data_IF_312185605626
#
_entry.id   IF_312185605626
#
_cell.length_a   1.000
_cell.length_b   1.000
_cell.length_c   1.000
_cell.angle_alpha   90.00
_cell.angle_beta   90.00
_cell.angle_gamma   90.00
#
_symmetry.space_group_name_H-M   'P 1'
#
loop_
_entity.id
_entity.type
_entity.pdbx_description
1 polymer ?
#
# COMPACT_ATOMS: atom_id res chain seq x y z
N UNK A 1 4.63 10.05 23.10
CA UNK A 1 5.15 9.83 21.62
C UNK A 1 4.67 8.97 20.59
N UNK A 2 3.81 9.38 19.32
CA UNK A 2 3.40 7.91 18.78
C UNK A 2 5.02 7.88 17.67
N UNK A 3 4.93 6.26 17.89
CA UNK A 3 5.96 5.52 16.92
C UNK A 3 5.49 4.67 15.98
N UNK A 4 5.86 4.79 14.61
CA UNK A 4 5.29 3.25 13.96
C UNK A 4 6.35 2.29 13.89
N UNK A 5 5.74 1.34 13.76
CA UNK A 5 6.78 -0.34 14.19
C UNK A 5 6.61 -0.80 12.77
N UNK A 6 7.57 -1.17 12.14
CA UNK A 6 7.60 -1.32 10.61
C UNK A 6 7.68 -3.20 10.85
N UNK A 7 8.32 -3.24 11.92
CA UNK A 7 8.45 -4.91 11.79
C UNK A 7 7.59 -5.58 11.27
N UNK A 8 7.90 -6.32 10.26
CA UNK A 8 6.59 -7.17 9.01
C UNK A 8 6.11 -6.34 8.06
N UNK A 9 6.80 -5.00 7.96
CA UNK A 9 6.07 -3.12 7.03
C UNK A 9 6.90 -4.06 5.69
N UNK A 10 7.45 -5.65 5.46
CA UNK A 10 7.85 -5.88 4.08
C UNK A 10 6.97 -5.66 3.26
N UNK A 11 6.92 -5.09 2.02
CA UNK A 11 5.75 -5.43 0.62
C UNK A 11 5.91 -6.94 0.29
N UNK A 12 4.37 -7.11 0.68
CA UNK A 12 4.26 -8.73 -0.15
C UNK A 12 3.29 -8.47 -1.19
N UNK A 13 3.65 -9.23 -2.39
CA UNK A 13 3.78 -8.99 -3.61
C UNK A 13 2.96 -10.43 -3.80
N UNK A 14 1.90 -10.37 -4.74
CA UNK A 14 1.50 -11.68 -5.48
C UNK A 14 1.05 -11.17 -6.85
N UNK A 15 1.29 -11.81 -7.79
CA UNK A 15 1.14 -11.61 -9.11
C UNK A 15 -0.33 -12.01 -9.53
N UNK A 16 -1.04 -11.51 -10.44
CA UNK A 16 -2.43 -11.93 -11.55
C UNK A 16 -2.34 -11.69 -12.34
N UNK A 17 -2.92 -12.37 -12.99
CA UNK A 17 -3.30 -12.31 -14.32
C UNK A 17 -2.94 -11.02 -15.32
N UNK A 18 -3.60 -10.32 -15.19
CA UNK A 18 -3.43 -8.85 -15.22
C UNK A 18 -2.29 -7.59 -14.64
N UNK A 19 -1.34 -8.29 -13.78
CA UNK A 19 -0.65 -7.36 -12.97
C UNK A 19 -0.25 -8.03 -11.48
N UNK A 20 -0.41 -6.87 -10.42
CA UNK A 20 0.16 -7.21 -9.12
C UNK A 20 -0.63 -6.69 -8.20
N UNK A 21 -0.95 -7.24 -7.08
CA UNK A 21 -1.36 -7.04 -5.33
C UNK A 21 -0.14 -6.98 -4.58
N UNK A 22 -0.03 -5.66 -4.29
CA UNK A 22 0.91 -5.15 -3.14
C UNK A 22 0.16 -5.27 -1.93
N UNK A 23 1.25 -5.56 -0.34
CA UNK A 23 0.24 -5.92 0.71
C UNK A 23 1.63 -4.97 1.30
N UNK A 24 1.22 -4.09 2.29
CA UNK A 24 1.85 -3.65 3.37
C UNK A 24 1.03 -3.44 4.56
N UNK A 25 1.61 -3.93 5.74
CA UNK A 25 1.25 -3.74 6.88
C UNK A 25 2.27 -3.21 8.12
N UNK A 26 1.81 -2.33 8.76
CA UNK A 26 2.68 -1.63 10.36
C UNK A 26 1.55 -1.09 10.82
N UNK A 27 2.48 -0.89 12.37
CA UNK A 27 1.23 -0.41 13.59
C UNK A 27 1.68 0.45 14.30
N UNK A 28 1.02 1.39 14.73
CA UNK A 28 1.05 2.76 15.52
C UNK A 28 0.96 2.69 16.69
N UNK A 29 1.77 2.98 17.53
CA UNK A 29 1.63 3.25 19.06
C UNK A 29 1.62 4.40 19.28
N UNK A 30 0.28 4.97 20.50
CA UNK A 30 0.14 6.36 21.05
C UNK A 30 0.23 7.46 20.05
N UNK A 31 -0.65 6.96 18.87
CA UNK A 31 -1.11 8.13 17.60
C UNK A 31 -2.04 9.43 18.21
N UNK A 32 -2.79 8.46 19.70
CA UNK A 32 -3.64 9.66 20.71
C UNK A 32 -2.82 11.06 20.95
N UNK A 33 -1.61 10.75 21.06
CA UNK A 33 -0.85 12.16 21.29
C UNK A 33 -0.23 12.61 20.19
N UNK A 34 -0.52 12.72 18.63
CA UNK A 34 0.24 13.57 17.37
C UNK A 34 -1.29 13.59 16.62
N UNK A 35 -0.48 15.08 16.26
CA UNK A 35 -1.47 15.55 15.00
C UNK A 35 -1.81 14.98 13.86
N UNK A 36 -0.71 14.63 13.45
CA UNK A 36 -0.15 14.06 12.48
C UNK A 36 1.02 13.06 12.31
N UNK A 37 0.69 12.11 11.89
CA UNK A 37 1.29 10.95 11.55
C UNK A 37 1.63 10.35 9.71
N UNK A 38 3.02 10.46 9.47
CA UNK A 38 3.09 9.97 8.13
C UNK A 38 4.22 8.99 7.40
N UNK A 39 3.70 8.04 7.42
CA UNK A 39 4.27 6.73 6.51
C UNK A 39 4.65 6.53 5.61
N UNK A 40 5.70 6.16 4.61
CA UNK A 40 5.76 6.24 3.14
C UNK A 40 7.23 4.64 3.37
N UNK A 41 6.89 4.34 2.18
CA UNK A 41 7.30 2.70 1.72
C UNK A 41 7.95 2.80 -0.16
N UNK A 42 8.51 2.69 -0.35
CA UNK A 42 9.16 2.21 -2.13
C UNK A 42 8.53 0.76 -2.13
N UNK A 43 8.16 0.44 -3.00
CA UNK A 43 7.74 -1.27 -3.40
C UNK A 43 8.85 -1.31 -4.58
N UNK A 44 9.44 -1.82 -5.18
CA UNK A 44 10.19 -2.90 -6.43
C UNK A 44 8.87 -3.55 -6.66
N UNK A 45 8.63 -3.68 -7.80
CA UNK A 45 7.55 -4.79 -8.65
C UNK A 45 8.52 -5.71 -9.10
N UNK A 46 8.14 -7.31 -8.62
CA UNK A 46 8.40 -8.01 -9.82
C UNK A 46 8.05 -8.34 -11.40
N UNK A 47 7.51 -7.75 -11.99
CA UNK A 47 6.91 -6.77 -12.97
C UNK A 47 8.31 -7.70 -14.09
N UNK A 48 8.35 -8.02 -14.78
CA UNK A 48 8.89 -8.79 -15.62
C UNK A 48 8.56 -7.42 -17.05
N UNK A 49 7.32 -7.71 -16.99
CA UNK A 49 6.75 -6.55 -18.55
C UNK A 49 6.64 -5.16 -18.23
N UNK A 50 6.84 -4.81 -17.17
CA UNK A 50 7.10 -3.12 -16.63
C UNK A 50 7.71 -3.43 -15.60
N UNK A 51 9.18 -3.32 -15.30
CA UNK A 51 9.92 -3.32 -14.09
C UNK A 51 9.46 -1.81 -13.38
N UNK A 52 9.12 -1.13 -12.20
CA UNK A 52 8.79 -0.20 -11.58
C UNK A 52 9.08 -0.17 -10.33
N UNK A 53 9.00 0.75 -9.92
CA UNK A 53 9.08 1.25 -8.03
C UNK A 53 7.54 2.08 -7.96
N UNK A 54 6.85 1.71 -6.73
CA UNK A 54 5.67 2.34 -6.30
C UNK A 54 6.42 3.06 -4.81
N UNK A 55 6.02 4.55 -4.62
CA UNK A 55 6.18 5.10 -3.66
C UNK A 55 4.50 5.49 -3.31
N UNK A 56 4.34 4.73 -2.16
CA UNK A 56 2.91 4.65 -1.39
C UNK A 56 3.32 5.36 0.02
N UNK A 57 2.50 5.95 0.07
CA UNK A 57 1.93 6.82 1.20
C UNK A 57 0.83 7.09 2.04
N UNK A 58 1.14 7.23 3.71
CA UNK A 58 0.01 7.02 3.98
C UNK A 58 0.24 8.38 5.23
N UNK A 59 -1.06 8.99 5.17
CA UNK A 59 -1.02 10.29 6.51
C UNK A 59 -2.04 9.91 6.61
N UNK A 60 -1.77 10.18 8.19
CA UNK A 60 -2.79 10.40 9.06
C UNK A 60 -2.99 11.45 9.83
N UNK A 61 -4.19 12.35 9.81
CA UNK A 61 -3.86 13.62 10.76
C UNK A 61 -5.68 14.11 10.95
N UNK A 62 -5.13 14.88 12.43
CA UNK A 62 -6.28 14.91 12.64
C UNK A 62 -6.76 16.17 12.41
N UNK A 63 -8.18 16.49 12.44
CA UNK A 63 -8.86 17.90 12.09
C UNK A 63 -8.83 18.81 13.16
N UNK A 64 -8.41 20.01 12.74
CA UNK A 64 -8.16 20.56 14.02
C UNK A 64 -10.02 21.05 14.53
N UNK A 65 -11.13 21.50 13.77
CA UNK A 65 -12.50 21.57 14.27
C UNK A 65 -13.12 20.21 15.10
N UNK A 66 -13.56 19.30 14.48
CA UNK A 66 -14.16 18.20 14.52
C UNK A 66 -13.33 16.79 15.44
N UNK A 67 -11.89 17.58 15.44
CA UNK A 67 -11.14 16.01 15.94
C UNK A 67 -10.82 14.74 15.51
N UNK A 68 -11.80 14.87 14.68
CA UNK A 68 -11.68 13.33 13.35
C UNK A 68 -10.65 13.33 12.79
N UNK A 69 -10.19 12.41 12.63
CA UNK A 69 -8.81 11.52 12.04
C UNK A 69 -9.42 11.61 10.42
N UNK A 70 -8.61 12.12 9.48
CA UNK A 70 -8.25 11.84 8.15
C UNK A 70 -7.23 11.31 7.62
N UNK A 71 -7.32 10.37 6.68
CA UNK A 71 -6.21 9.47 5.94
C UNK A 71 -6.34 10.06 4.42
N UNK A 72 -4.96 10.49 4.38
CA UNK A 72 -4.67 10.43 2.92
C UNK A 72 -3.91 9.36 2.28
N UNK A 73 -4.04 8.86 1.11
CA UNK A 73 -3.04 7.72 0.64
C UNK A 73 -2.23 8.68 -0.40
N UNK A 74 -1.66 8.48 -0.76
CA UNK A 74 -0.58 8.95 -1.76
C UNK A 74 0.12 7.73 -2.55
N UNK A 75 -0.19 7.41 -4.06
CA UNK A 75 1.12 6.24 -4.07
C UNK A 75 1.41 6.94 -5.81
N UNK A 76 2.58 6.94 -5.80
CA UNK A 76 3.79 7.26 -6.82
C UNK A 76 4.39 6.31 -8.03
N UNK A 77 3.65 6.30 -9.37
CA UNK A 77 5.21 5.39 -9.78
C UNK A 77 6.01 5.96 -10.36
N UNK A 78 7.13 5.16 -10.52
CA UNK A 78 8.51 5.75 -10.79
C UNK A 78 8.83 4.80 -11.98
N UNK A 79 9.27 5.29 -12.82
CA UNK A 79 10.20 4.62 -13.77
C UNK A 79 10.54 5.24 -14.67
N UNK A 80 10.83 4.38 -16.41
CA UNK A 80 11.18 5.24 -17.74
C UNK A 80 9.80 5.02 -18.40
N UNK A 81 8.68 3.98 -18.40
CA UNK A 81 7.50 3.62 -19.33
C UNK A 81 6.65 4.88 -19.25
N UNK A 82 6.40 4.93 -20.59
CA UNK A 82 5.38 6.34 -21.25
C UNK A 82 4.44 5.19 -20.47
N UNK A 83 3.98 3.91 -20.92
CA UNK A 83 2.71 3.08 -20.55
C UNK A 83 1.71 3.92 -19.51
N UNK A 84 0.11 3.48 -19.56
CA UNK A 84 -0.16 4.15 -18.40
C UNK A 84 -0.64 2.55 -17.62
N UNK A 85 -0.74 2.28 -16.23
CA UNK A 85 -1.40 1.17 -15.53
C UNK A 85 -2.38 1.65 -14.70
N UNK A 86 -3.34 1.43 -14.24
CA UNK A 86 -4.56 1.43 -13.57
C UNK A 86 -4.06 0.62 -12.16
N UNK A 87 -4.70 1.60 -10.87
CA UNK A 87 -4.42 1.69 -9.61
C UNK A 87 -5.16 1.47 -9.10
N UNK A 88 -6.30 0.41 -7.83
CA UNK A 88 -7.06 0.46 -7.02
C UNK A 88 -6.47 0.33 -5.88
N UNK A 89 -7.02 0.82 -4.53
CA UNK A 89 -6.47 0.66 -3.08
C UNK A 89 -6.89 0.69 -2.07
N UNK A 90 -6.78 0.25 -1.15
CA UNK A 90 -7.25 -0.09 -0.08
C UNK A 90 -6.60 0.46 1.45
N UNK A 91 -7.37 0.91 2.43
CA UNK A 91 -6.32 0.98 3.70
C UNK A 91 -7.32 0.49 5.01
N UNK A 92 -6.85 -0.32 5.44
CA UNK A 92 -7.73 -0.90 6.61
C UNK A 92 -6.52 -0.26 8.09
N UNK A 93 -7.62 0.05 8.84
CA UNK A 93 -7.53 0.23 10.19
C UNK A 93 -8.13 -0.88 10.96
N UNK A 94 -7.37 -1.15 11.86
CA UNK A 94 -8.05 -2.60 13.06
C UNK A 94 -7.30 -2.35 14.24
N UNK A 95 -7.89 -3.00 15.00
CA UNK A 95 -7.36 -3.30 16.68
C UNK A 95 -7.57 -4.74 17.09
N UNK A 96 -6.66 -5.62 16.88
CA UNK A 96 -7.03 -6.87 17.10
C UNK A 96 -7.32 -7.11 18.53
N UNK A 97 -7.12 -6.36 19.74
CA UNK A 97 -7.71 -6.18 20.94
C UNK A 97 -9.26 -5.46 20.90
N UNK A 98 -9.38 -4.73 20.19
CA UNK A 98 -10.63 -3.98 20.11
C UNK A 98 -11.50 -4.27 18.94
N UNK A 99 -12.57 -5.30 19.02
CA UNK A 99 -13.23 -6.24 18.47
C UNK A 99 -13.96 -4.95 17.23
N UNK A 100 -14.42 -4.10 18.03
CA UNK A 100 -15.28 -2.95 17.30
C UNK A 100 -14.38 -2.09 16.10
N UNK A 101 -13.40 -1.71 16.32
CA UNK A 101 -11.91 -0.79 15.77
C UNK A 101 -11.62 -2.03 14.36
N UNK A 102 -12.78 -1.91 13.54
CA UNK A 102 -12.08 -2.75 11.70
C UNK A 102 -12.68 -1.57 10.84
N UNK A 103 -12.40 -1.10 10.60
CA UNK A 103 -12.66 0.37 9.14
C UNK A 103 -11.22 -0.18 8.02
N UNK A 104 -12.27 0.12 6.66
CA UNK A 104 -11.79 -0.58 5.25
C UNK A 104 -12.03 0.62 4.57
N UNK A 105 -11.09 1.44 4.21
CA UNK A 105 -10.95 2.72 3.15
C UNK A 105 -11.01 2.05 2.01
N UNK A 106 -12.03 2.32 0.34
CA UNK A 106 -11.55 1.74 -0.28
C UNK A 106 -11.28 3.13 -1.42
N UNK A 107 -10.03 3.25 -2.12
CA UNK A 107 -10.21 3.91 -3.02
C UNK A 107 -10.05 3.64 -4.72
N UNK A 108 -10.67 4.03 -5.43
CA UNK A 108 -11.26 3.49 -6.60
C UNK A 108 -10.41 3.70 -7.63
N UNK A 109 -10.42 2.42 -8.62
CA UNK A 109 -9.56 2.62 -9.49
C UNK A 109 -9.28 3.69 -10.72
N UNK A 110 -7.82 4.22 -11.14
CA UNK A 110 -7.33 5.02 -11.21
C UNK A 110 -6.27 4.78 -12.44
N UNK A 111 -6.07 5.75 -13.89
CA UNK A 111 -4.76 5.76 -14.20
C UNK A 111 -3.57 6.80 -13.50
N UNK A 112 -2.61 5.47 -13.55
CA UNK A 112 -1.19 5.98 -13.43
C UNK A 112 -0.33 6.09 -14.67
N UNK A 113 0.21 7.17 -14.74
CA UNK A 113 1.62 7.26 -15.47
C UNK A 113 2.95 7.59 -14.77
N UNK A 114 3.83 7.05 -15.06
CA UNK A 114 5.57 7.44 -14.91
C UNK A 114 5.73 8.74 -14.13
N UNK A 115 6.11 8.68 -13.20
CA UNK A 115 6.52 9.94 -12.13
C UNK A 115 5.25 10.53 -11.88
N UNK A 116 3.63 10.02 -12.03
CA UNK A 116 2.50 10.73 -11.66
C UNK A 116 2.59 10.40 -10.06
N UNK A 117 2.07 11.45 -9.30
CA UNK A 117 2.02 11.23 -7.76
C UNK A 117 0.40 11.55 -7.91
N UNK A 118 -0.49 10.54 -6.97
CA UNK A 118 -1.70 10.89 -7.01
C UNK A 118 -2.47 10.38 -5.45
N UNK A 119 -2.72 11.80 -4.92
CA UNK A 119 -3.35 11.67 -4.14
C UNK A 119 -4.68 11.56 -3.35
N UNK A 120 -4.89 10.80 -2.87
CA UNK A 120 -6.59 10.68 -2.29
C UNK A 120 -6.93 10.99 -0.61
N UNK A 121 -8.11 11.59 -0.61
CA UNK A 121 -8.18 11.76 0.93
C UNK A 121 -9.77 11.15 1.24
N UNK A 122 -9.70 10.54 2.80
CA UNK A 122 -10.72 9.82 3.17
C UNK A 122 -10.95 10.40 4.76
N UNK A 123 -12.02 11.52 5.09
CA UNK A 123 -12.62 11.90 6.29
C UNK A 123 -13.91 12.27 6.59
N UNK A 124 -14.47 11.54 7.56
CA UNK A 124 -13.51 11.19 8.29
C UNK A 124 -13.32 9.35 8.25
N UNK A 125 -12.64 9.01 9.18
CA UNK A 125 -11.53 7.91 8.94
C UNK A 125 -11.57 7.22 10.47
N UNK A 126 -11.11 7.98 11.90
CA UNK A 126 -11.37 7.85 12.57
C UNK A 126 -12.14 8.57 13.75
N UNK A 127 -13.42 8.54 14.67
CA UNK A 127 -14.19 9.55 15.46
C UNK A 127 -13.26 10.06 16.80
N UNK A 128 -13.24 11.12 17.71
CA UNK A 128 -12.92 10.93 18.51
C UNK A 128 -13.13 10.36 19.64
N UNK A 129 -14.13 9.57 19.67
CA UNK A 129 -14.55 8.08 20.40
C UNK A 129 -13.79 7.00 20.01
N UNK A 130 -13.82 6.48 18.34
CA UNK A 130 -13.06 5.48 18.67
C UNK A 130 -11.21 5.51 19.05
N UNK A 131 -10.99 6.79 19.00
CA UNK A 131 -9.71 7.21 18.94
C UNK A 131 -9.30 7.02 20.65
N UNK A 132 -10.05 7.31 21.50
CA UNK A 132 -10.23 6.98 23.16
C UNK A 132 -9.57 5.75 23.35
N UNK A 133 -10.51 4.63 22.81
CA UNK A 133 -10.18 3.57 23.05
C UNK A 133 -9.04 2.92 22.34
N UNK A 134 -8.24 3.87 21.56
CA UNK A 134 -6.89 3.37 21.46
C UNK A 134 -5.70 3.67 21.90
N UNK A 135 -6.13 4.17 23.38
CA UNK A 135 -5.26 4.59 24.52
C UNK A 135 -4.33 3.19 25.17
N UNK A 136 -2.97 3.68 25.26
CA UNK A 136 -1.81 2.79 25.52
C UNK A 136 -2.04 0.78 24.54
N UNK A 137 -2.94 1.89 23.21
CA UNK A 137 -3.53 0.69 22.26
C UNK A 137 -2.71 0.70 20.99
N UNK A 138 -2.11 -0.71 20.25
CA UNK A 138 -1.76 -0.48 19.01
C UNK A 138 -3.03 -0.30 17.89
N UNK A 139 -2.43 0.45 17.00
CA UNK A 139 -3.31 0.68 15.28
C UNK A 139 -2.65 0.32 14.29
N UNK A 140 -3.43 -1.36 13.75
CA UNK A 140 -2.70 -1.60 12.51
C UNK A 140 -3.13 -1.33 11.45
N UNK A 141 -2.41 -0.59 10.56
CA UNK A 141 -2.41 -0.44 9.57
C UNK A 141 -2.65 -1.47 8.58
N UNK A 142 -3.48 -1.80 7.58
CA UNK A 142 -2.79 -2.37 6.28
C UNK A 142 -3.47 -1.67 5.25
N UNK A 143 -2.20 -1.41 4.28
CA UNK A 143 -2.35 -0.84 2.92
C UNK A 143 -2.22 -1.94 1.71
N UNK A 144 -3.33 -1.99 0.67
CA UNK A 144 -3.42 -2.67 -0.17
C UNK A 144 -3.38 -1.83 -1.54
N UNK A 145 -2.45 -2.38 -2.85
CA UNK A 145 -2.29 -1.50 -3.76
C UNK A 145 -3.01 -2.92 -4.88
N UNK A 146 -3.30 -2.59 -5.82
CA UNK A 146 -3.74 -3.42 -7.05
C UNK A 146 -3.23 -2.43 -8.16
N UNK A 147 -1.96 -3.18 -8.84
CA UNK A 147 -1.61 -2.66 -9.86
C UNK A 147 -2.13 -3.83 -11.05
N UNK A 148 -3.17 -2.77 -12.31
CA UNK A 148 -3.35 -3.80 -13.04
C UNK A 148 -2.96 -3.14 -14.59
N UNK A 149 -2.97 -3.46 -15.61
CA UNK A 149 -2.54 -3.58 -17.37
C UNK A 149 -0.62 -3.41 -16.85
N UNK A 150 -0.09 -4.17 -16.02
CA UNK A 150 1.37 -4.02 -16.27
C UNK A 150 1.86 -5.25 -16.86
N UNK A 151 1.47 -6.18 -16.87
CA UNK A 151 1.42 -7.61 -18.18
C UNK A 151 0.90 -6.99 -19.47
N UNK A 152 1.73 -7.56 -20.51
CA UNK A 152 1.34 -7.72 -21.83
C UNK A 152 0.36 -8.67 -22.24
N UNK A 153 -1.15 -8.24 -22.18
CA UNK A 153 -2.23 -9.51 -23.24
C UNK A 153 -1.56 -10.86 -23.86
N UNK A 154 -1.50 -11.89 -23.00
CA UNK A 154 -0.83 -13.05 -23.68
C UNK A 154 0.45 -13.13 -23.04
N UNK A 155 0.89 -12.94 -21.99
CA UNK A 155 1.98 -14.05 -21.41
C UNK A 155 1.51 -14.31 -19.99
N UNK A 156 1.07 -15.05 -19.64
CA UNK A 156 0.69 -15.85 -18.38
C UNK A 156 1.87 -15.88 -17.87
N UNK A 157 1.90 -15.18 -16.54
CA UNK A 157 2.46 -15.75 -15.82
C UNK A 157 2.89 -17.05 -14.92
N UNK A 158 3.75 -18.25 -15.52
CA UNK A 158 3.56 -19.59 -15.27
C UNK A 158 4.77 -19.33 -14.20
N UNK A 159 4.80 -19.68 -12.94
CA UNK A 159 5.59 -19.72 -11.93
C UNK A 159 6.48 -21.22 -12.41
N UNK A 160 6.37 -22.34 -13.23
CA UNK A 160 7.11 -23.06 -13.12
C UNK A 160 8.15 -22.96 -14.43
N UNK A 161 7.47 -22.22 -15.34
CA UNK A 161 8.68 -21.67 -16.41
C UNK A 161 9.28 -20.42 -16.12
N UNK A 162 9.38 -19.42 -14.94
CA UNK A 162 10.18 -18.43 -14.89
C UNK A 162 11.27 -19.23 -13.88
N UNK A 163 10.92 -20.49 -13.12
CA UNK A 163 12.16 -20.96 -12.51
C UNK A 163 12.70 -22.31 -13.30
N UNK A 164 12.70 -22.63 -14.70
CA UNK A 164 13.64 -23.24 -15.42
C UNK A 164 14.04 -22.15 -16.63
N UNK A 165 13.48 -21.10 -16.61
CA UNK A 165 14.70 -20.20 -17.10
C UNK A 165 15.67 -19.14 -16.53
N UNK A 166 15.29 -19.44 -15.38
CA UNK A 166 16.63 -18.90 -14.27
C UNK A 166 17.74 -20.21 -14.09
N UNK A 167 16.87 -21.28 -14.01
CA UNK A 167 18.04 -22.50 -13.93
C UNK A 167 19.03 -22.54 -15.21
N UNK A 168 18.14 -22.17 -16.90
CA UNK A 168 18.80 -22.12 -18.01
C UNK A 168 19.85 -21.18 -17.75
N UNK A 169 19.68 -20.46 -17.47
CA UNK A 169 21.06 -18.92 -17.38
C UNK A 169 21.73 -19.12 -16.37
N UNK A 170 21.59 -19.80 -15.34
CA UNK A 170 22.72 -20.33 -14.54
C UNK A 170 23.65 -21.24 -14.87
N UNK A 171 22.69 -22.87 -15.50
CA UNK A 171 23.79 -23.52 -15.67
C UNK A 171 24.41 -23.28 -17.51
N UNK A 172 23.73 -22.72 -18.59
CA UNK A 172 24.19 -22.62 -19.42
C UNK A 172 24.01 -21.41 -19.92
N UNK A 173 24.94 -20.11 -19.46
CA UNK A 173 25.59 -18.98 -19.64
C UNK A 173 26.26 -18.92 -21.39
N UNK A 174 25.42 -18.32 -22.40
CA UNK A 174 25.95 -17.45 -23.23
C UNK A 174 27.29 -16.73 -23.45
#
# INVERSE_FOLDING_TARGET
MARIDETGAYGVETNNEDGHKIHYHFSIYGFIYTESLYFTRDHKTMCWDLPNIWKIGVRLQRACSSKNISCHLTVKRIDTSSRKVRVSSTVRFYNVQLQQLDRVLSFPMMEVRSQHEVQRTSDPVLTPIEMSSLLGQELKVRVSLNVTHCHRIGQRYDPVTSLNARMEKIFFPK
#
